data_IF_460107719665
#
_entry.id   IF_460107719665
#
_cell.length_a   1.000
_cell.length_b   1.000
_cell.length_c   1.000
_cell.angle_alpha   90.00
_cell.angle_beta   90.00
_cell.angle_gamma   90.00
#
_symmetry.space_group_name_H-M   'P 1'
#
loop_
_entity.id
_entity.type
_entity.pdbx_description
1 polymer ?
#
# COMPACT_ATOMS: atom_id res chain seq x y z
N UNK A 1 35.75 9.12 3.74
CA UNK A 1 34.57 8.71 3.52
C UNK A 1 33.26 9.74 3.94
N UNK A 2 32.52 10.43 3.43
CA UNK A 2 31.39 10.90 4.00
C UNK A 2 30.44 9.82 5.19
N UNK A 3 29.89 9.79 5.92
CA UNK A 3 29.22 9.02 6.74
C UNK A 3 27.72 9.38 6.07
N UNK A 4 26.88 8.32 5.96
CA UNK A 4 25.72 8.94 6.24
C UNK A 4 24.97 9.14 7.21
N UNK A 5 24.39 10.41 7.97
CA UNK A 5 23.79 10.85 8.51
C UNK A 5 22.39 10.43 8.59
N UNK A 6 21.61 10.00 9.47
CA UNK A 6 20.04 9.30 9.48
C UNK A 6 19.31 10.27 10.35
N UNK A 7 18.29 10.85 9.92
CA UNK A 7 17.34 11.69 11.02
C UNK A 7 15.94 11.13 10.65
N UNK A 8 14.79 11.11 11.94
CA UNK A 8 13.47 10.79 11.85
C UNK A 8 12.92 11.50 12.44
N UNK A 9 11.54 11.70 11.88
CA UNK A 9 10.57 12.48 12.48
C UNK A 9 9.18 11.80 12.74
N UNK A 10 8.33 11.70 13.35
CA UNK A 10 6.94 11.53 13.72
C UNK A 10 6.44 12.70 13.57
N UNK A 11 4.95 12.34 12.37
CA UNK A 11 4.28 13.35 12.35
C UNK A 11 2.80 12.84 12.23
N UNK A 12 2.08 14.21 12.36
CA UNK A 12 0.60 13.60 12.46
C UNK A 12 -0.05 14.55 11.77
N UNK A 13 -0.77 14.14 10.50
CA UNK A 13 -1.74 14.24 9.46
C UNK A 13 -3.09 14.20 9.88
N UNK A 14 -3.88 14.89 9.85
CA UNK A 14 -5.51 15.07 10.23
C UNK A 14 -6.47 14.60 8.91
N UNK A 15 -7.56 13.89 9.32
CA UNK A 15 -7.95 13.53 7.95
C UNK A 15 -9.24 14.66 7.74
N UNK A 16 -9.81 14.37 6.23
CA UNK A 16 -11.33 15.62 6.11
C UNK A 16 -11.91 14.82 6.72
N UNK A 17 -12.05 13.39 7.03
CA UNK A 17 -13.17 12.98 7.50
C UNK A 17 -12.68 11.38 8.47
N UNK A 18 -13.46 10.95 9.45
CA UNK A 18 -13.27 9.33 10.45
C UNK A 18 -13.08 8.52 9.05
N UNK A 19 -11.73 7.52 8.86
CA UNK A 19 -11.32 6.54 8.22
C UNK A 19 -12.07 5.25 8.71
N UNK A 20 -12.49 4.76 8.65
CA UNK A 20 -13.16 3.30 9.03
C UNK A 20 -12.76 2.27 8.11
N UNK A 21 -12.17 0.97 8.78
CA UNK A 21 -12.15 -0.43 8.57
C UNK A 21 -12.43 -1.42 9.52
N UNK A 22 -12.59 -3.04 9.20
CA UNK A 22 -13.31 -3.87 10.45
C UNK A 22 -12.27 -3.43 11.53
N UNK A 23 -11.22 -3.22 11.35
CA UNK A 23 -10.39 -3.48 12.76
C UNK A 23 -10.39 -2.10 13.52
N UNK A 24 -10.99 -1.23 13.07
CA UNK A 24 -11.25 0.51 13.79
C UNK A 24 -11.38 1.78 13.04
N UNK A 25 -11.82 2.79 13.41
CA UNK A 25 -11.82 4.60 12.72
C UNK A 25 -10.32 4.76 13.24
N UNK A 26 -9.58 5.84 11.95
CA UNK A 26 -8.74 6.67 12.81
C UNK A 26 -9.31 7.95 12.22
N UNK A 27 -8.61 9.34 13.06
CA UNK A 27 -8.90 10.45 12.60
C UNK A 27 -7.89 11.30 12.38
N UNK A 28 -6.74 10.59 12.67
CA UNK A 28 -5.30 10.97 11.77
C UNK A 28 -4.46 9.74 11.35
N UNK A 29 -3.37 10.23 10.32
CA UNK A 29 -2.43 9.53 9.74
C UNK A 29 -1.44 9.56 10.79
N UNK A 30 -0.56 8.59 11.33
CA UNK A 30 0.57 9.00 11.89
C UNK A 30 2.08 7.91 11.06
N UNK A 31 2.49 9.06 11.12
CA UNK A 31 3.57 8.80 9.87
C UNK A 31 4.88 8.92 10.56
N UNK A 32 6.33 8.54 9.86
CA UNK A 32 7.30 8.73 10.82
C UNK A 32 8.21 9.12 9.51
N UNK A 33 8.72 10.39 8.93
CA UNK A 33 9.70 10.94 8.20
C UNK A 33 11.03 10.32 8.02
N UNK A 34 11.77 9.66 7.00
CA UNK A 34 13.16 9.81 7.28
C UNK A 34 13.79 10.42 6.24
N UNK A 35 15.03 10.84 6.92
CA UNK A 35 15.68 11.57 5.94
C UNK A 35 17.52 10.75 6.29
N UNK A 36 17.73 10.71 5.07
CA UNK A 36 19.46 9.95 4.94
C UNK A 36 20.42 11.41 4.50
N UNK A 37 21.50 11.95 4.53
CA UNK A 37 22.35 12.66 4.03
C UNK A 37 23.75 12.51 4.46
N UNK A 38 24.54 12.92 3.07
CA UNK A 38 25.97 13.26 3.54
C UNK A 38 26.43 14.51 3.58
N UNK A 39 25.42 15.89 4.05
CA UNK A 39 25.81 16.89 4.31
C UNK A 39 25.53 17.62 3.07
N UNK A 40 25.38 16.92 1.47
CA UNK A 40 25.44 17.93 0.08
C UNK A 40 24.07 17.40 -0.26
N UNK A 41 23.60 16.18 -0.20
CA UNK A 41 22.63 15.44 -0.96
C UNK A 41 21.33 14.98 0.16
N UNK A 42 20.64 14.83 0.20
CA UNK A 42 19.32 14.31 0.63
C UNK A 42 18.45 13.34 0.34
N UNK A 43 18.16 12.22 0.57
CA UNK A 43 17.06 10.86 0.18
C UNK A 43 15.94 11.15 1.83
N UNK A 44 14.86 11.54 0.90
CA UNK A 44 13.42 11.09 1.81
C UNK A 44 12.85 9.70 1.44
N UNK A 45 12.20 9.54 2.80
CA UNK A 45 11.25 8.21 3.23
C UNK A 45 10.05 8.06 3.92
N UNK A 46 9.10 7.71 3.98
CA UNK A 46 8.19 7.37 5.48
C UNK A 46 7.63 6.26 5.58
N UNK A 47 7.36 6.18 6.48
CA UNK A 47 6.34 5.00 6.94
C UNK A 47 5.41 5.30 7.98
N UNK A 48 4.32 4.01 7.00
CA UNK A 48 3.14 4.43 8.55
C UNK A 48 2.82 3.21 8.97
N UNK A 49 3.08 3.19 10.67
CA UNK A 49 3.22 1.73 11.43
C UNK A 49 1.69 1.29 11.49
N UNK A 50 1.50 0.09 11.26
CA UNK A 50 0.21 -0.74 11.85
C UNK A 50 -0.17 -1.29 12.82
N UNK A 51 -1.18 -1.16 13.62
CA UNK A 51 -1.28 -2.25 14.86
C UNK A 51 -1.57 -3.51 14.85
N UNK A 52 -2.31 -3.71 13.02
CA UNK A 52 -2.28 -5.11 12.92
C UNK A 52 -1.11 -6.25 12.67
N UNK A 53 -0.02 -5.81 12.69
CA UNK A 53 1.04 -6.33 12.51
C UNK A 53 2.17 -5.94 13.96
N UNK A 54 1.47 -5.43 15.48
CA UNK A 54 1.55 -5.18 16.25
C UNK A 54 2.74 -3.92 16.35
N UNK A 55 2.46 -2.80 15.33
CA UNK A 55 3.22 -1.91 15.00
C UNK A 55 2.53 -0.71 15.34
N UNK A 56 3.30 0.14 16.11
CA UNK A 56 2.79 1.82 16.48
C UNK A 56 4.39 2.50 16.30
N UNK A 57 4.12 4.19 16.24
CA UNK A 57 5.41 5.04 16.25
C UNK A 57 6.21 4.89 17.42
N UNK A 58 5.88 4.06 18.62
CA UNK A 58 6.78 4.22 19.37
C UNK A 58 7.68 2.56 19.29
N UNK A 59 7.27 1.51 18.73
CA UNK A 59 8.29 0.37 18.00
C UNK A 59 8.86 0.80 17.07
N UNK A 60 8.33 1.56 16.29
CA UNK A 60 9.24 1.83 14.80
C UNK A 60 10.48 3.15 15.01
N UNK A 61 9.96 3.86 16.17
CA UNK A 61 11.38 4.95 16.48
C UNK A 61 12.27 4.24 16.97
N UNK A 62 12.19 3.32 18.21
CA UNK A 62 12.98 2.24 18.06
C UNK A 62 13.70 1.30 17.44
N UNK A 63 12.80 0.60 16.54
CA UNK A 63 13.62 0.69 15.44
C UNK A 63 14.64 1.41 14.51
N UNK A 64 14.36 2.58 14.04
CA UNK A 64 15.03 3.86 13.60
C UNK A 64 16.16 3.66 14.58
N UNK A 65 15.77 3.92 15.47
CA UNK A 65 17.31 4.26 16.79
C UNK A 65 18.64 3.06 16.35
N UNK A 66 17.99 1.67 16.27
CA UNK A 66 18.72 1.07 15.88
C UNK A 66 19.43 1.22 14.59
N UNK A 67 18.70 1.17 13.85
CA UNK A 67 19.10 1.58 12.37
C UNK A 67 20.05 2.43 12.53
N UNK A 68 19.67 3.72 12.94
CA UNK A 68 20.53 4.49 13.12
C UNK A 68 21.75 4.41 13.29
N UNK A 69 22.26 3.52 14.58
CA UNK A 69 23.16 3.33 15.40
C UNK A 69 24.37 2.70 14.36
N UNK A 70 23.33 1.56 13.56
CA UNK A 70 24.45 0.41 12.70
C UNK A 70 24.73 1.51 11.80
N UNK A 71 24.06 2.42 10.90
CA UNK A 71 24.39 3.35 9.76
C UNK A 71 25.26 4.32 10.63
N UNK A 72 25.20 4.61 11.26
CA UNK A 72 26.62 5.41 12.16
C UNK A 72 28.05 4.57 12.39
N UNK A 73 27.72 3.68 12.77
CA UNK A 73 28.87 2.99 13.53
C UNK A 73 29.30 1.89 12.46
N UNK A 74 28.85 1.36 11.30
CA UNK A 74 29.32 0.40 10.27
C UNK A 74 30.68 1.38 9.33
N UNK A 75 31.50 0.62 9.39
CA UNK A 75 32.31 1.30 8.70
C UNK A 75 32.01 0.62 7.09
N UNK A 76 31.08 0.02 6.88
CA UNK A 76 30.46 -0.37 5.47
C UNK A 76 29.62 0.24 5.26
N UNK A 77 29.56 0.83 3.97
CA UNK A 77 28.56 1.42 3.37
C UNK A 77 27.55 0.86 3.08
N UNK A 78 26.41 1.40 4.16
CA UNK A 78 25.17 0.77 3.84
C UNK A 78 24.30 1.68 2.59
N UNK A 79 23.43 1.06 2.36
CA UNK A 79 22.96 1.48 0.96
C UNK A 79 21.29 0.50 0.83
N UNK A 80 20.36 0.60 -0.44
CA UNK A 80 19.79 -0.01 -0.49
C UNK A 80 19.58 -1.17 -0.71
N UNK A 81 21.23 -1.37 -1.33
CA UNK A 81 21.38 -3.07 -2.10
C UNK A 81 21.37 -3.96 -0.82
N UNK A 82 22.23 -3.49 0.50
CA UNK A 82 22.06 -4.05 1.34
C UNK A 82 21.81 -3.95 3.19
N UNK A 83 21.07 -3.36 3.28
CA UNK A 83 19.82 -2.28 4.08
C UNK A 83 19.22 -3.75 4.41
N UNK A 84 18.70 -4.75 3.96
CA UNK A 84 17.74 -5.93 4.21
C UNK A 84 19.12 -7.36 4.52
N UNK A 85 20.26 -7.27 4.29
CA UNK A 85 21.08 -8.20 4.88
C UNK A 85 20.74 -7.87 6.72
N UNK A 86 20.44 -6.56 7.05
CA UNK A 86 21.00 -5.97 8.28
C UNK A 86 19.42 -5.93 9.43
N UNK A 87 18.95 -5.81 8.83
CA UNK A 87 17.11 -5.66 9.24
C UNK A 87 16.18 -6.29 8.36
N UNK A 88 15.28 -6.93 9.41
CA UNK A 88 13.88 -8.00 8.87
C UNK A 88 13.00 -6.76 8.48
N UNK A 89 12.00 -7.01 7.82
CA UNK A 89 10.94 -6.21 7.37
C UNK A 89 10.47 -5.54 8.27
N UNK A 90 10.23 -4.39 8.02
CA UNK A 90 9.12 -3.60 9.30
C UNK A 90 8.96 -2.32 8.59
N UNK A 91 8.07 -1.33 8.85
CA UNK A 91 7.91 0.02 8.28
C UNK A 91 8.99 0.71 8.43
N UNK A 92 9.77 0.53 9.11
CA UNK A 92 10.85 1.53 10.02
C UNK A 92 12.05 1.48 9.15
N UNK A 93 12.43 -0.01 8.67
CA UNK A 93 12.91 -0.49 7.43
C UNK A 93 12.73 0.41 6.33
N UNK A 94 11.56 0.43 5.98
CA UNK A 94 10.70 0.68 4.64
C UNK A 94 11.15 2.27 4.45
N UNK A 95 10.60 2.92 5.49
CA UNK A 95 11.33 4.30 5.46
C UNK A 95 12.36 4.56 4.93
N UNK A 96 13.52 3.86 5.98
CA UNK A 96 15.36 4.12 5.70
C UNK A 96 15.62 3.43 4.06
N UNK A 97 15.15 2.51 3.60
CA UNK A 97 15.04 1.86 2.51
C UNK A 97 14.57 3.09 1.17
N UNK A 98 13.47 3.65 1.13
CA UNK A 98 12.96 4.34 0.78
C UNK A 98 13.76 5.74 0.17
N UNK A 99 14.55 6.22 1.71
CA UNK A 99 15.27 7.44 1.50
C UNK A 99 16.20 7.72 1.42
N UNK A 100 16.94 5.87 1.53
CA UNK A 100 18.40 5.23 0.56
C UNK A 100 17.90 5.19 -1.49
N UNK A 101 17.19 4.58 -1.37
CA UNK A 101 16.73 5.11 -3.14
C UNK A 101 16.55 6.39 -3.41
N UNK A 102 15.98 7.26 -3.03
CA UNK A 102 15.83 8.56 -3.14
C UNK A 102 17.14 9.19 -3.62
N UNK A 103 18.30 8.80 -1.98
CA UNK A 103 19.33 9.51 -1.74
C UNK A 103 19.81 8.90 -3.23
N UNK A 104 19.95 7.63 -3.68
CA UNK A 104 21.16 7.49 -4.91
C UNK A 104 20.76 7.85 -6.34
N UNK A 105 19.40 7.96 -6.24
CA UNK A 105 18.72 8.48 -7.62
C UNK A 105 19.03 10.21 -7.70
N UNK A 106 19.35 10.76 -6.33
CA UNK A 106 19.47 12.30 -6.39
C UNK A 106 21.46 12.15 -6.79
N UNK A 107 21.99 11.16 -6.17
CA UNK A 107 23.28 11.54 -6.41
C UNK A 107 23.77 11.05 -7.79
N UNK A 108 23.10 10.22 -8.41
CA UNK A 108 23.62 9.79 -9.48
C UNK A 108 22.90 10.65 -10.71
N UNK A 109 22.04 11.78 -10.63
CA UNK A 109 21.40 12.31 -11.78
C UNK A 109 20.63 11.41 -11.96
N UNK A 110 19.89 10.70 -11.75
CA UNK A 110 18.56 9.39 -12.25
C UNK A 110 17.86 9.79 -11.51
N UNK A 111 16.68 9.69 -12.75
CA UNK A 111 14.90 8.99 -11.57
C UNK A 111 14.75 7.74 -11.64
N UNK A 112 13.98 6.85 -11.01
CA UNK A 112 13.73 5.80 -10.41
C UNK A 112 13.70 5.00 -11.80
N UNK A 113 12.76 5.84 -12.82
CA UNK A 113 12.50 5.17 -14.19
C UNK A 113 14.08 4.98 -15.44
N UNK A 114 14.83 6.42 -14.92
CA UNK A 114 16.11 5.62 -15.97
C UNK A 114 16.21 4.87 -15.51
N UNK A 115 16.66 4.25 -14.15
CA UNK A 115 17.16 3.54 -13.13
C UNK A 115 16.57 1.70 -13.42
N UNK A 116 15.65 1.78 -13.52
CA UNK A 116 14.43 0.49 -14.17
C UNK A 116 15.12 0.69 -15.68
N UNK A 117 15.04 1.87 -16.27
CA UNK A 117 15.16 1.59 -18.05
C UNK A 117 13.54 1.46 -18.21
N UNK A 118 12.43 2.30 -18.09
CA UNK A 118 11.38 2.33 -18.26
C UNK A 118 10.45 3.63 -18.48
N UNK A 119 10.20 3.40 -19.48
CA UNK A 119 9.81 4.84 -20.13
C UNK A 119 8.98 5.47 -18.79
N UNK A 120 8.90 6.82 -18.39
CA UNK A 120 8.19 7.16 -17.22
C UNK A 120 6.53 7.58 -17.88
N UNK A 121 5.63 6.70 -17.01
CA UNK A 121 4.30 7.16 -17.87
C UNK A 121 4.22 8.76 -16.97
N UNK A 122 2.68 9.02 -18.33
CA UNK A 122 2.26 10.57 -17.43
C UNK A 122 1.36 10.90 -16.36
N UNK A 123 0.74 9.75 -16.17
CA UNK A 123 -0.14 9.26 -14.87
C UNK A 123 -0.23 8.56 -14.54
N UNK A 124 -0.44 7.84 -13.16
CA UNK A 124 -1.11 6.53 -13.23
C UNK A 124 -2.41 6.55 -12.66
N UNK A 125 -3.36 5.32 -12.94
CA UNK A 125 -4.95 5.57 -12.45
C UNK A 125 -5.34 4.60 -11.41
N UNK A 126 -5.47 5.42 -10.28
CA UNK A 126 -5.84 4.38 -8.77
C UNK A 126 -7.11 4.48 -8.67
N UNK A 127 -7.53 3.83 -7.69
CA UNK A 127 -9.43 3.52 -7.32
C UNK A 127 -9.37 4.53 -6.20
N UNK A 128 -10.78 4.14 -5.89
CA UNK A 128 -10.85 5.23 -4.72
C UNK A 128 -12.08 4.30 -3.95
N UNK A 129 -11.30 4.24 -2.49
CA UNK A 129 -12.11 3.02 -1.13
C UNK A 129 -12.92 4.26 -0.51
N UNK A 130 -13.97 3.26 -0.63
CA UNK A 130 -15.15 3.98 -0.36
C UNK A 130 -15.30 2.80 1.56
N UNK A 131 -15.09 3.52 2.43
CA UNK A 131 -14.80 3.21 3.90
C UNK A 131 -16.34 3.06 4.41
N UNK A 132 -15.69 2.05 5.93
CA UNK A 132 -16.74 1.71 6.58
C UNK A 132 -17.52 2.53 7.64
N UNK A 133 -18.01 3.21 6.63
CA UNK A 133 -18.62 4.60 7.15
C UNK A 133 -20.35 4.23 7.09
N UNK A 134 -21.21 4.77 7.34
CA UNK A 134 -22.87 4.48 7.29
C UNK A 134 -23.46 5.08 6.03
N UNK A 135 -24.35 3.66 5.28
CA UNK A 135 -24.81 3.85 3.86
C UNK A 135 -24.56 4.85 3.56
N UNK A 136 -25.00 6.15 3.96
CA UNK A 136 -25.36 7.23 3.24
C UNK A 136 -24.16 7.96 3.19
N UNK A 137 -23.15 8.19 4.11
CA UNK A 137 -21.72 8.68 3.84
C UNK A 137 -21.09 7.95 2.50
N UNK A 138 -21.23 6.47 2.53
CA UNK A 138 -20.53 5.47 1.70
C UNK A 138 -21.50 6.13 0.62
N UNK A 139 -22.21 6.34 0.09
CA UNK A 139 -23.04 6.65 -0.93
C UNK A 139 -22.93 8.36 -1.66
N UNK A 140 -22.59 8.98 -0.87
CA UNK A 140 -22.07 10.42 -0.49
C UNK A 140 -20.86 10.24 -1.14
N UNK A 141 -19.78 9.77 -0.60
CA UNK A 141 -18.42 9.44 -0.72
C UNK A 141 -18.57 8.78 -2.77
N UNK A 142 -19.25 7.59 -3.24
CA UNK A 142 -19.50 7.25 -4.17
C UNK A 142 -19.93 8.67 -5.08
N UNK A 143 -20.96 8.72 -4.72
CA UNK A 143 -21.17 10.05 -5.58
C UNK A 143 -20.16 11.23 -6.03
N UNK A 144 -19.87 11.54 -5.30
CA UNK A 144 -18.58 12.74 -4.88
C UNK A 144 -17.32 12.09 -6.11
N UNK A 145 -16.82 10.77 -5.87
CA UNK A 145 -15.95 10.15 -6.93
C UNK A 145 -16.26 9.33 -8.00
N UNK A 146 -17.74 9.70 -8.57
CA UNK A 146 -18.58 8.79 -9.52
C UNK A 146 -17.83 8.35 -10.69
N UNK A 147 -16.37 9.25 -10.95
CA UNK A 147 -15.47 9.65 -12.09
C UNK A 147 -14.26 8.59 -12.24
N UNK A 148 -14.18 7.83 -10.96
CA UNK A 148 -13.10 6.96 -10.74
C UNK A 148 -13.80 5.82 -11.39
N UNK A 149 -12.52 4.65 -12.33
CA UNK A 149 -13.26 3.57 -12.92
C UNK A 149 -13.69 2.12 -12.19
N UNK A 150 -12.71 2.51 -10.98
CA UNK A 150 -12.25 1.40 -9.97
C UNK A 150 -13.27 1.99 -8.67
N UNK A 151 -14.00 1.06 -7.66
CA UNK A 151 -14.66 1.54 -6.33
C UNK A 151 -13.88 0.16 -5.78
N UNK A 152 -13.50 0.51 -4.68
CA UNK A 152 -12.26 -0.07 -3.30
C UNK A 152 -13.72 0.21 -2.39
N UNK A 153 -14.38 -1.52 -2.19
CA UNK A 153 -15.15 -0.92 -0.48
C UNK A 153 -15.28 -1.97 0.44
N UNK A 154 -15.01 -1.46 1.42
CA UNK A 154 -14.12 -2.30 2.78
C UNK A 154 -15.68 -2.65 3.35
N UNK A 155 -15.46 -3.80 3.64
CA UNK A 155 -16.68 -4.63 4.69
C UNK A 155 -16.43 -4.81 5.85
N UNK A 156 -16.90 -5.42 6.31
CA UNK A 156 -16.65 -5.83 8.14
C UNK A 156 -17.12 -7.27 8.49
N UNK A 157 -17.68 -8.13 7.59
CA UNK A 157 -18.12 -9.50 8.03
C UNK A 157 -19.83 -9.69 8.13
N UNK A 158 -20.65 -8.29 8.11
CA UNK A 158 -21.68 -8.18 8.52
C UNK A 158 -22.74 -8.25 7.45
N UNK A 159 -23.75 -8.22 7.71
CA UNK A 159 -25.01 -7.93 6.84
C UNK A 159 -24.85 -6.74 6.37
N UNK A 160 -24.20 -5.67 6.45
CA UNK A 160 -24.44 -4.31 5.95
C UNK A 160 -23.96 -4.11 4.90
N UNK A 161 -22.84 -5.39 4.63
CA UNK A 161 -21.69 -5.39 3.73
C UNK A 161 -22.48 -5.98 1.98
N UNK A 162 -23.59 -6.54 2.00
CA UNK A 162 -24.42 -6.96 1.42
C UNK A 162 -25.32 -5.80 1.23
N UNK A 163 -26.13 -5.06 2.27
CA UNK A 163 -26.56 -3.36 1.61
C UNK A 163 -25.65 -2.31 0.85
N UNK A 164 -24.85 -2.39 1.24
CA UNK A 164 -23.65 -1.65 0.71
C UNK A 164 -23.34 -1.94 -1.31
N UNK A 165 -22.52 -3.49 -1.40
CA UNK A 165 -22.79 -3.61 -2.33
C UNK A 165 -23.79 -3.59 -3.22
N UNK A 166 -25.31 -4.03 -2.91
CA UNK A 166 -26.71 -4.08 -3.50
C UNK A 166 -26.83 -2.48 -3.94
N UNK A 167 -26.71 -1.69 -3.09
CA UNK A 167 -27.01 0.13 -3.66
C UNK A 167 -25.64 0.35 -4.05
N UNK A 168 -24.43 0.14 -4.14
CA UNK A 168 -23.66 0.73 -5.07
C UNK A 168 -23.59 0.10 -6.61
N UNK A 169 -24.37 -1.29 -6.48
CA UNK A 169 -24.26 -2.41 -8.04
C UNK A 169 -25.56 -1.25 -8.49
N UNK A 170 -26.64 -1.09 -7.71
CA UNK A 170 -27.89 -0.28 -8.06
C UNK A 170 -27.70 1.08 -9.12
N UNK A 171 -26.63 1.71 -8.06
CA UNK A 171 -27.01 3.28 -8.59
C UNK A 171 -25.70 3.09 -9.69
N UNK A 172 -24.45 2.33 -9.90
CA UNK A 172 -23.21 1.62 -10.46
C UNK A 172 -22.97 1.25 -11.36
N UNK A 173 -24.27 0.67 -11.70
CA UNK A 173 -24.36 -0.99 -12.60
C UNK A 173 -22.69 -1.18 -13.57
N UNK A 174 -22.17 -0.29 -14.25
CA UNK A 174 -21.19 -0.67 -15.09
C UNK A 174 -19.64 -0.16 -14.65
N UNK A 175 -19.94 0.00 -13.13
CA UNK A 175 -18.55 0.47 -12.56
C UNK A 175 -17.94 -0.71 -12.34
N UNK A 176 -16.54 -0.23 -12.03
CA UNK A 176 -15.58 -1.76 -11.58
C UNK A 176 -15.49 -1.83 -10.30
N UNK A 177 -15.63 -2.89 -9.31
CA UNK A 177 -16.46 -2.95 -8.12
C UNK A 177 -15.15 -3.98 -7.40
N UNK A 178 -13.91 -3.85 -6.76
CA UNK A 178 -13.61 -4.65 -5.51
C UNK A 178 -14.31 -4.41 -4.19
N UNK A 179 -13.83 -5.65 -3.61
CA UNK A 179 -13.96 -5.46 -1.95
C UNK A 179 -13.17 -5.38 -1.30
N UNK A 180 -12.83 -5.28 0.40
CA UNK A 180 -11.87 -5.95 1.11
C UNK A 180 -12.36 -6.04 2.34
N UNK A 181 -12.17 -7.17 2.21
CA UNK A 181 -12.74 -7.52 3.82
C UNK A 181 -11.50 -7.42 4.83
N UNK A 182 -10.84 -7.53 4.70
CA UNK A 182 -9.68 -6.89 5.53
C UNK A 182 -9.53 -7.92 6.86
N UNK A 183 -9.83 -9.55 6.32
CA UNK A 183 -9.94 -10.43 7.07
C UNK A 183 -10.74 -10.54 7.69
N UNK A 184 -12.22 -10.13 7.71
CA UNK A 184 -13.46 -9.56 8.55
C UNK A 184 -14.33 -10.73 8.12
N UNK A 185 -14.20 -11.67 6.70
CA UNK A 185 -15.22 -13.07 6.59
C UNK A 185 -14.58 -13.80 7.43
N UNK A 186 -15.82 -14.48 8.49
CA UNK A 186 -15.53 -15.95 8.95
C UNK A 186 -15.62 -16.82 8.02
N UNK A 187 -14.89 -17.92 8.33
CA UNK A 187 -14.34 -18.81 7.29
C UNK A 187 -15.73 -19.67 6.58
N UNK A 188 -17.06 -19.41 7.39
CA UNK A 188 -17.90 -19.91 7.58
C UNK A 188 -19.16 -19.02 6.77
N UNK A 189 -18.93 -18.39 6.20
CA UNK A 189 -19.60 -17.21 5.60
C UNK A 189 -18.98 -17.37 4.37
N UNK A 190 -17.63 -17.82 4.21
CA UNK A 190 -16.73 -17.40 2.86
C UNK A 190 -17.61 -17.90 1.77
N UNK A 191 -18.70 -19.12 1.20
CA UNK A 191 -19.42 -19.64 0.41
C UNK A 191 -20.63 -18.38 -0.12
N UNK A 192 -21.02 -17.82 0.68
CA UNK A 192 -22.07 -16.47 0.81
C UNK A 192 -21.50 -15.18 0.23
N UNK A 193 -19.88 -14.87 0.54
CA UNK A 193 -19.18 -13.88 0.59
C UNK A 193 -19.00 -13.87 -1.38
N UNK A 194 -18.94 -15.46 -1.60
CA UNK A 194 -18.40 -15.53 -3.24
C UNK A 194 -19.50 -15.71 -4.05
N UNK A 195 -20.75 -16.22 -3.85
CA UNK A 195 -22.25 -15.97 -4.34
C UNK A 195 -22.80 -14.43 -4.63
N UNK A 196 -21.99 -13.46 -3.38
CA UNK A 196 -22.42 -12.36 -3.55
C UNK A 196 -21.37 -11.67 -4.28
N UNK A 197 -20.01 -12.34 -4.73
CA UNK A 197 -19.20 -11.09 -5.48
C UNK A 197 -19.44 -11.61 -7.10
N UNK A 198 -20.47 -12.99 -7.07
CA UNK A 198 -20.50 -13.39 -8.49
C UNK A 198 -22.12 -12.54 -9.34
N UNK A 199 -22.78 -12.90 -7.81
CA UNK A 199 -24.06 -12.17 -8.30
C UNK A 199 -23.79 -10.78 -8.44
N UNK A 200 -23.37 -9.95 -7.80
CA UNK A 200 -23.19 -9.03 -8.17
C UNK A 200 -21.56 -7.96 -9.03
N UNK A 201 -21.56 -8.91 -9.54
CA UNK A 201 -20.51 -8.67 -10.64
C UNK A 201 -18.88 -8.25 -9.97
N UNK A 202 -18.68 -8.36 -8.54
CA UNK A 202 -17.35 -8.39 -7.77
C UNK A 202 -16.23 -8.67 -8.56
N UNK A 203 -15.40 -7.69 -9.16
CA UNK A 203 -14.19 -8.10 -9.77
C UNK A 203 -12.96 -9.27 -8.87
N UNK A 204 -13.07 -8.27 -8.04
CA UNK A 204 -11.64 -8.84 -6.53
C UNK A 204 -12.41 -8.69 -5.41
N UNK A 205 -12.11 -9.76 -4.40
CA UNK A 205 -11.92 -9.72 -3.29
C UNK A 205 -10.96 -10.35 -2.52
N UNK A 206 -10.59 -8.88 -1.60
CA UNK A 206 -9.03 -8.53 -1.03
C UNK A 206 -9.52 -9.21 0.36
N UNK A 207 -8.42 -9.82 0.87
CA UNK A 207 -8.03 -10.68 2.23
C UNK A 207 -9.35 -11.09 2.67
N UNK A 208 -10.32 -12.09 2.20
CA UNK A 208 -11.35 -12.66 2.83
C UNK A 208 -11.10 -12.79 4.28
N UNK A 209 -10.28 -13.86 4.72
CA UNK A 209 -10.52 -13.86 5.99
C UNK A 209 -9.16 -14.02 6.71
N UNK A 210 -8.81 -14.33 7.96
CA UNK A 210 -7.52 -14.72 8.56
C UNK A 210 -6.99 -15.49 8.01
N UNK A 211 -5.33 -14.96 8.09
CA UNK A 211 -4.72 -15.48 7.37
C UNK A 211 -4.34 -17.27 7.92
N UNK A 212 -4.48 -17.45 9.32
CA UNK A 212 -4.47 -19.04 9.44
C UNK A 212 -5.65 -19.23 8.72
N UNK A 213 -6.65 -19.24 8.14
CA UNK A 213 -7.81 -19.86 7.19
C UNK A 213 -6.95 -20.22 5.58
N UNK A 214 -6.21 -19.23 5.09
CA UNK A 214 -5.90 -19.28 3.67
C UNK A 214 -5.81 -20.67 3.22
N UNK A 215 -5.02 -22.09 3.66
CA UNK A 215 -5.82 -23.13 3.27
C UNK A 215 -7.23 -23.37 2.91
N UNK A 216 -8.54 -22.88 3.44
CA UNK A 216 -9.69 -23.13 2.88
C UNK A 216 -10.11 -22.32 1.50
N UNK A 217 -9.35 -21.73 0.73
CA UNK A 217 -8.90 -20.90 -0.68
C UNK A 217 -8.65 -22.07 -1.75
N UNK A 218 -8.16 -22.72 -1.15
CA UNK A 218 -6.84 -23.68 -2.10
C UNK A 218 -7.82 -24.53 -3.80
N UNK A 219 -9.18 -25.22 -3.19
CA UNK A 219 -10.01 -25.49 -4.12
C UNK A 219 -11.09 -24.68 -4.46
N UNK A 220 -11.32 -23.66 -3.73
CA UNK A 220 -12.35 -22.80 -4.28
C UNK A 220 -12.48 -22.36 -5.98
N UNK A 221 -13.20 -22.43 -6.36
CA UNK A 221 -13.59 -22.57 -7.98
C UNK A 221 -14.80 -21.20 -7.66
N UNK A 222 -14.20 -20.02 -8.11
CA UNK A 222 -14.68 -18.90 -8.96
C UNK A 222 -14.30 -17.85 -9.68
N UNK A 223 -15.01 -16.96 -10.58
CA UNK A 223 -14.53 -16.27 -11.73
C UNK A 223 -14.01 -14.78 -10.91
N UNK A 224 -14.23 -14.39 -9.44
CA UNK A 224 -13.90 -13.59 -8.67
C UNK A 224 -12.27 -13.78 -8.25
N UNK A 225 -11.51 -12.76 -8.38
CA UNK A 225 -9.88 -12.56 -8.24
C UNK A 225 -9.93 -12.45 -6.65
N UNK A 226 -9.22 -13.58 -6.20
CA UNK A 226 -8.74 -13.64 -4.40
C UNK A 226 -7.33 -13.04 -4.29
N UNK A 227 -7.67 -11.69 -3.81
CA UNK A 227 -5.75 -11.20 -3.46
C UNK A 227 -5.71 -11.34 -2.25
N UNK A 228 -4.34 -11.74 -2.19
CA UNK A 228 -3.90 -11.71 -0.63
C UNK A 228 -3.38 -10.27 -0.60
N UNK A 229 -3.56 -9.46 0.73
CA UNK A 229 -3.12 -8.57 1.41
C UNK A 229 -1.97 -9.04 2.76
N UNK A 230 -3.01 -8.97 4.24
CA UNK A 230 -2.16 -9.43 5.45
C UNK A 230 -1.54 -11.07 5.16
N UNK A 231 -1.52 -11.87 3.87
CA UNK A 231 -1.11 -13.06 4.01
C UNK A 231 0.54 -13.03 3.60
N UNK A 232 0.85 -11.61 2.93
CA UNK A 232 1.54 -11.86 1.34
C UNK A 232 2.88 -10.36 2.25
N UNK A 233 3.83 -10.53 2.42
CA UNK A 233 4.56 -9.41 3.32
C UNK A 233 5.56 -9.33 2.10
N UNK A 234 6.38 -10.66 2.25
CA UNK A 234 7.81 -10.72 1.69
C UNK A 234 7.91 -11.52 0.09
N UNK A 235 8.60 -11.39 -0.80
CA UNK A 235 8.56 -12.27 -1.82
C UNK A 235 8.90 -13.89 -1.57
N UNK A 236 9.54 -13.41 -0.40
CA UNK A 236 9.54 -15.22 -0.08
C UNK A 236 7.67 -15.81 0.37
N UNK A 237 6.99 -15.21 0.52
CA UNK A 237 5.93 -15.69 0.87
C UNK A 237 4.84 -16.34 -0.66
N UNK A 238 5.41 -15.87 -1.58
CA UNK A 238 4.56 -16.02 -2.72
C UNK A 238 4.37 -17.36 -3.08
N UNK A 239 5.66 -18.31 -3.31
CA UNK A 239 5.53 -19.51 -3.47
C UNK A 239 4.62 -20.39 -2.47
N UNK A 240 4.28 -19.80 -1.89
CA UNK A 240 3.06 -20.48 -0.90
C UNK A 240 1.48 -19.98 -1.30
N UNK A 241 1.39 -18.52 -1.22
CA UNK A 241 0.34 -17.94 -1.69
C UNK A 241 0.03 -18.05 -3.02
N UNK A 242 0.81 -18.36 -3.80
CA UNK A 242 0.14 -18.96 -5.05
C UNK A 242 -0.68 -20.21 -5.06
N UNK A 243 -0.76 -20.45 -4.06
CA UNK A 243 -1.52 -21.89 -3.85
C UNK A 243 -2.86 -21.91 -3.85
N UNK A 244 -3.27 -20.47 -3.04
CA UNK A 244 -4.46 -19.61 -2.46
C UNK A 244 -5.00 -18.81 -3.09
N UNK A 245 -3.95 -17.86 -3.63
CA UNK A 245 -4.97 -16.63 -4.34
C UNK A 245 -4.11 -16.04 -5.94
N UNK A 246 -4.88 -15.73 -6.26
CA UNK A 246 -5.01 -14.94 -7.76
C UNK A 246 -3.94 -13.76 -8.23
N UNK A 247 -4.20 -12.88 -6.53
CA UNK A 247 -3.21 -11.50 -6.62
C UNK A 247 -2.82 -11.75 -5.99
N UNK A 248 -1.90 -10.33 -5.67
CA UNK A 248 -1.28 -10.08 -4.27
C UNK A 248 -1.10 -8.73 -4.23
N UNK A 249 -1.59 -7.88 -2.91
CA UNK A 249 -1.57 -6.17 -2.46
C UNK A 249 0.12 -5.96 -2.16
N UNK A 250 0.91 -5.50 -2.45
CA UNK A 250 2.10 -4.72 -2.51
C UNK A 250 2.01 -3.61 -2.14
N UNK A 251 2.19 -3.54 -0.19
CA UNK A 251 2.74 -2.48 0.31
C UNK A 251 4.31 -2.06 0.68
N UNK A 252 5.12 -0.87 0.51
CA UNK A 252 5.76 -0.65 0.92
C UNK A 252 6.02 -1.21 2.81
N UNK A 253 5.15 -0.61 3.10
CA UNK A 253 5.05 -0.76 4.80
C UNK A 253 5.38 -2.09 5.30
N UNK A 254 4.59 -2.89 4.28
CA UNK A 254 4.81 -4.22 4.66
C UNK A 254 5.77 -5.34 4.12
N UNK A 255 6.32 -4.26 3.16
CA UNK A 255 7.77 -5.77 2.21
C UNK A 255 8.90 -4.94 3.43
N UNK A 256 8.87 -4.10 3.94
CA UNK A 256 10.03 -3.21 4.56
C UNK A 256 10.90 -2.64 3.32
N UNK A 257 10.62 -1.98 1.94
CA UNK A 257 10.85 -0.99 1.72
C UNK A 257 10.48 -1.22 -0.20
N UNK A 258 11.13 -0.63 -0.67
CA UNK A 258 11.06 -0.66 -2.11
C UNK A 258 11.78 -1.75 -3.04
N UNK A 259 12.74 -1.97 -2.44
CA UNK A 259 13.86 -3.51 -2.77
C UNK A 259 13.18 -4.66 -2.88
N UNK A 260 12.87 -4.80 -1.26
CA UNK A 260 12.26 -6.20 -1.37
C UNK A 260 10.44 -5.82 -2.09
N UNK A 261 9.74 -4.62 -2.38
CA UNK A 261 8.33 -5.07 -3.29
C UNK A 261 8.84 -5.12 -4.67
N UNK A 262 10.03 -4.80 -5.30
CA UNK A 262 10.64 -4.52 -6.49
C UNK A 262 10.77 -6.74 -6.73
N UNK A 263 11.13 -7.40 -5.37
CA UNK A 263 11.77 -8.85 -5.37
C UNK A 263 9.95 -9.19 -5.38
N UNK A 264 9.14 -9.06 -5.32
CA UNK A 264 8.07 -9.47 -4.47
C UNK A 264 7.27 -9.34 -6.78
N UNK A 265 7.33 -8.06 -6.51
CA UNK A 265 6.86 -8.20 -8.42
C UNK A 265 7.32 -9.05 -9.31
N UNK A 266 8.64 -9.34 -9.30
CA UNK A 266 9.47 -10.39 -9.96
C UNK A 266 8.89 -12.00 -9.74
N UNK A 267 8.88 -11.98 -8.61
CA UNK A 267 8.57 -13.32 -8.01
C UNK A 267 6.58 -13.75 -8.13
N UNK A 268 5.95 -12.55 -8.38
CA UNK A 268 4.22 -12.49 -9.06
C UNK A 268 4.27 -13.03 -10.24
N UNK A 269 5.24 -12.35 -11.15
CA UNK A 269 5.23 -12.30 -12.29
C UNK A 269 5.89 -13.90 -12.61
N UNK A 270 7.05 -14.30 -12.11
CA UNK A 270 6.97 -15.83 -12.09
C UNK A 270 5.82 -17.03 -12.21
N UNK A 271 4.99 -16.37 -10.76
CA UNK A 271 3.90 -17.24 -10.67
C UNK A 271 2.28 -17.01 -11.11
N UNK A 272 2.79 -16.22 -12.33
CA UNK A 272 1.28 -15.53 -13.15
C UNK A 272 0.37 -14.92 -12.09
N UNK A 273 0.62 -14.18 -10.95
CA UNK A 273 -0.31 -13.45 -9.88
C UNK A 273 -0.39 -12.51 -10.68
N UNK A 274 -1.42 -11.51 -10.24
CA UNK A 274 -1.92 -10.44 -10.66
C UNK A 274 -1.46 -9.64 -9.54
N UNK A 275 -0.84 -8.24 -10.02
CA UNK A 275 -0.47 -7.56 -8.38
C UNK A 275 -1.31 -6.41 -8.42
N UNK A 276 -1.71 -6.05 -7.52
CA UNK A 276 -2.51 -4.69 -6.38
C UNK A 276 -1.06 -4.17 -6.16
N UNK A 277 -0.79 -2.46 -6.37
CA UNK A 277 0.03 -1.96 -5.71
C UNK A 277 -0.52 -0.93 -4.77
N UNK A 278 -0.78 -1.41 -3.45
CA UNK A 278 -1.37 -0.55 -2.36
C UNK A 278 -0.50 0.66 -1.36
N UNK A 279 -1.42 0.84 -0.62
CA UNK A 279 -1.09 1.97 0.76
C UNK A 279 -1.64 1.87 1.49
N UNK A 280 -1.11 2.47 2.85
CA UNK A 280 -1.47 2.55 3.54
C UNK A 280 -2.77 3.98 4.09
N UNK A 281 -2.76 4.60 4.99
CA UNK A 281 -3.17 6.26 5.20
C UNK A 281 -1.84 6.73 5.22
N UNK A 282 -1.47 7.56 4.11
CA UNK A 282 -0.11 7.36 3.96
C UNK A 282 0.05 9.17 3.39
N UNK A 283 0.65 10.07 3.18
CA UNK A 283 1.24 11.28 2.00
C UNK A 283 1.47 11.19 1.19
N UNK A 284 1.95 12.41 0.21
CA UNK A 284 2.26 11.41 -1.44
C UNK A 284 3.40 11.32 -1.15
N UNK A 285 4.38 11.63 -0.19
CA UNK A 285 5.40 11.13 -0.01
C UNK A 285 5.99 8.84 -0.28
N UNK A 286 4.96 8.68 0.13
CA UNK A 286 4.69 7.08 0.14
C UNK A 286 4.49 6.70 -1.12
N UNK A 287 3.46 7.18 -1.34
CA UNK A 287 2.52 7.11 -2.82
C UNK A 287 4.18 7.27 -3.66
N UNK A 288 4.73 8.21 -4.04
CA UNK A 288 5.73 8.32 -4.60
C UNK A 288 6.62 7.34 -4.82
N UNK A 289 6.92 6.72 -4.02
CA UNK A 289 7.76 5.71 -4.06
C UNK A 289 7.45 4.41 -4.48
N UNK A 290 6.05 4.35 -4.27
CA UNK A 290 5.41 3.48 -4.53
C UNK A 290 4.69 3.28 -6.37
N UNK A 291 5.46 4.34 -7.31
CA UNK A 291 4.89 4.18 -8.48
C UNK A 291 6.02 3.44 -9.31
N UNK A 292 6.71 3.00 -8.61
CA UNK A 292 7.27 2.14 -9.44
C UNK A 292 7.05 1.08 -9.23
N UNK A 293 6.30 0.49 -8.70
CA UNK A 293 5.27 -0.90 -8.53
C UNK A 293 4.18 -0.40 -9.09
N UNK A 294 3.64 0.09 -8.94
CA UNK A 294 1.91 0.84 -9.67
C UNK A 294 2.30 0.80 -11.32
N UNK A 295 3.16 1.05 -11.70
CA UNK A 295 3.75 0.48 -13.57
C UNK A 295 3.83 -0.58 -13.42
N UNK A 296 4.11 -1.62 -13.01
CA UNK A 296 3.98 -3.20 -12.92
C UNK A 296 2.41 -3.90 -12.75
N UNK A 297 1.31 -3.08 -11.42
CA UNK A 297 0.73 -3.70 -11.14
C UNK A 297 -0.45 -3.67 -12.22
N UNK A 298 -1.52 -4.53 -11.82
CA UNK A 298 -3.01 -5.28 -12.43
C UNK A 298 -4.06 -4.16 -11.76
N UNK A 299 -3.61 -3.44 -10.73
CA UNK A 299 -4.21 -2.86 -9.81
C UNK A 299 -3.90 -2.15 -9.06
N UNK A 300 -4.11 -0.47 -8.78
CA UNK A 300 -3.56 0.56 -8.10
C UNK A 300 -4.50 1.19 -7.25
N UNK A 301 -4.00 0.72 -5.87
CA UNK A 301 -4.49 1.70 -4.47
C UNK A 301 -3.84 2.75 -3.77
N UNK A 302 -3.89 3.74 -4.36
CA UNK A 302 -2.82 5.05 -4.14
C UNK A 302 -3.52 5.78 -4.15
N UNK A 303 -4.90 5.81 -2.78
CA UNK A 303 -5.60 6.69 -2.66
C UNK A 303 -5.45 7.52 -1.27
N UNK A 304 -4.14 6.77 -0.25
CA UNK A 304 -4.22 7.34 1.05
C UNK A 304 -4.22 9.04 1.09
N UNK A 305 -3.41 9.72 0.31
CA UNK A 305 -3.21 10.78 0.12
C UNK A 305 -4.90 12.11 0.02
N UNK A 306 -5.90 11.47 -0.90
CA UNK A 306 -6.86 12.36 -0.48
C UNK A 306 -7.63 12.11 0.57
N UNK A 307 -7.65 11.34 1.35
CA UNK A 307 -8.36 11.30 3.33
C UNK A 307 -7.51 12.19 4.04
N UNK A 308 -6.39 13.03 3.48
CA UNK A 308 -5.91 13.73 4.51
C UNK A 308 -6.59 15.38 4.13
N UNK A 309 -6.63 15.73 5.38
CA UNK A 309 -7.06 17.50 5.35
C UNK A 309 -6.02 18.05 4.65
N UNK A 310 -4.74 17.67 4.82
CA UNK A 310 -3.52 18.86 3.99
C UNK A 310 -2.46 17.66 3.73
N UNK A 311 -2.13 17.69 2.94
CA UNK A 311 -1.00 16.97 2.07
C UNK A 311 0.76 17.81 2.81
N UNK A 312 1.00 16.91 1.83
CA UNK A 312 3.09 17.78 2.46
C UNK A 312 2.92 18.70 0.91
N UNK A 313 3.91 19.47 1.33
CA UNK A 313 4.14 20.30 -0.03
C UNK A 313 5.19 19.36 -1.29
N UNK A 314 4.46 20.14 -2.32
CA UNK A 314 4.64 19.63 -3.32
C UNK A 314 4.47 18.02 -3.45
N UNK A 315 3.25 17.69 -2.99
CA UNK A 315 2.24 16.83 -2.96
C UNK A 315 1.88 16.48 -4.87
N UNK A 316 1.40 15.11 -4.48
CA UNK A 316 0.75 14.50 -6.00
C UNK A 316 -0.37 15.26 -6.29
N UNK A 317 -0.34 15.44 -7.36
CA UNK A 317 -1.74 15.98 -8.07
C UNK A 317 -2.83 15.26 -8.46
N UNK A 318 -4.11 14.49 -8.13
CA UNK A 318 -5.10 13.72 -8.35
C UNK A 318 -6.01 14.52 -9.28
N UNK A 319 -6.37 14.04 -9.92
CA UNK A 319 -7.12 14.46 -11.14
C UNK A 319 -8.33 13.33 -11.88
N UNK A 320 -9.45 13.29 -11.29
CA UNK A 320 -10.05 12.43 -11.58
C UNK A 320 -9.27 10.75 -10.61
N UNK A 321 -9.72 9.43 -11.31
CA UNK A 321 -8.65 8.79 -11.26
C UNK A 321 -7.37 8.48 -11.37
N UNK A 322 -6.36 10.15 -11.83
CA UNK A 322 -5.09 9.83 -12.05
C UNK A 322 -4.15 10.62 -11.26
N UNK A 323 -3.57 9.97 -10.81
CA UNK A 323 -2.40 10.39 -9.83
C UNK A 323 -0.66 11.08 -10.74
N UNK A 324 -0.08 12.07 -10.81
CA UNK A 324 0.89 12.28 -11.44
C UNK A 324 1.79 11.66 -10.91
N UNK A 325 3.05 11.79 -11.47
CA UNK A 325 4.36 10.82 -11.11
C UNK A 325 4.82 12.14 -10.74
N UNK A 326 5.38 11.36 -9.35
CA UNK A 326 6.74 12.13 -8.81
C UNK A 326 7.45 12.93 -9.57
N UNK A 327 8.18 14.26 -8.78
CA UNK A 327 9.04 14.87 -9.02
C UNK A 327 10.39 14.68 -7.80
N UNK A 328 11.54 15.02 -8.28
CA UNK A 328 12.55 14.33 -7.84
C UNK A 328 12.48 15.59 -6.16
N UNK A 329 12.12 16.70 -6.32
CA UNK A 329 11.85 17.89 -5.07
C UNK A 329 11.05 16.89 -4.46
N UNK A 330 10.31 15.86 -4.50
CA UNK A 330 9.40 15.16 -3.38
C UNK A 330 9.64 13.59 -3.19
N UNK A 331 10.61 12.99 -4.30
CA UNK A 331 11.14 12.14 -4.39
C UNK A 331 11.62 11.43 -5.72
N UNK A 332 12.97 10.66 -5.91
CA UNK A 332 13.14 9.95 -7.16
C UNK A 332 14.03 10.98 -8.02
#
# INVERSE_FOLDING_TARGET
>A
MHTLELNYYPEIFKLNDSFSISRGTKNTAEIIKVEVTDGKIQGVGECTPNSRYKRNIHTELLELSKIKKTIEQNHRIINQNNLSELFTPSPARSAVDIALWDYFLKKNGLSIWDYFKIQRPQNLKTMITLDLSSLDKTMTRASKYNDYAIFKIKLDGTENDYSKIHNIRNLYPKKRVIVDANESIAARDLGRYLEYAERFNIEMIEQPMKVEFDFLLKDIKTKTIICADESCHISNDIKKISQYYDAINIKLDKSGGLTEAMNMVKAAQKKDLKIMSGCMLCTSLGIAASQIIAYHADYIDHDGPLFLEKDRDHALSYHIDRVSIARSYLWG
#
